data_IF_578857148524
#
_entry.id   IF_578857148524
#
_cell.length_a   1.000
_cell.length_b   1.000
_cell.length_c   1.000
_cell.angle_alpha   90.00
_cell.angle_beta   90.00
_cell.angle_gamma   90.00
#
_symmetry.space_group_name_H-M   'P 1'
#
loop_
_entity.id
_entity.type
_entity.pdbx_description
1 polymer ?
#
# COMPACT_ATOMS: atom_id res chain seq x y z
N UNK A 1 19.70 -14.41 -37.50
CA UNK A 1 19.99 -15.43 -36.38
C UNK A 1 21.22 -14.80 -35.31
N UNK A 2 22.20 -14.35 -35.66
CA UNK A 2 23.25 -13.94 -34.71
C UNK A 2 22.66 -12.57 -34.12
N UNK A 3 22.04 -11.78 -34.72
CA UNK A 3 21.99 -10.12 -34.71
C UNK A 3 20.65 -10.38 -33.75
N UNK A 4 19.50 -11.10 -33.99
CA UNK A 4 18.71 -11.47 -33.29
C UNK A 4 18.98 -11.97 -31.44
N UNK A 5 20.15 -12.95 -31.71
CA UNK A 5 20.40 -13.55 -30.76
C UNK A 5 20.91 -12.44 -29.76
N UNK A 6 22.12 -11.29 -30.03
CA UNK A 6 22.34 -9.73 -29.69
C UNK A 6 21.28 -8.95 -29.46
N UNK A 7 20.13 -8.61 -29.98
CA UNK A 7 19.49 -7.76 -29.73
C UNK A 7 18.67 -8.29 -28.77
N UNK A 8 18.28 -9.65 -28.57
CA UNK A 8 17.49 -10.33 -27.32
C UNK A 8 18.38 -10.42 -26.07
N UNK A 9 20.08 -10.04 -26.06
CA UNK A 9 20.33 -10.37 -24.94
C UNK A 9 21.08 -9.08 -24.45
N UNK A 10 20.79 -7.96 -25.42
CA UNK A 10 20.99 -6.32 -24.87
C UNK A 10 18.76 -5.67 -24.09
N UNK A 11 18.25 -6.43 -25.06
CA UNK A 11 17.32 -6.48 -24.18
C UNK A 11 16.61 -6.95 -23.02
N UNK A 12 17.65 -8.39 -22.62
CA UNK A 12 17.51 -8.98 -20.85
C UNK A 12 18.50 -7.60 -20.30
N UNK A 13 19.43 -7.63 -20.93
CA UNK A 13 20.59 -7.09 -19.67
C UNK A 13 19.74 -5.66 -19.52
N UNK A 14 19.15 -5.10 -20.20
CA UNK A 14 18.31 -4.08 -19.91
C UNK A 14 17.37 -4.04 -18.64
N UNK A 15 16.81 -5.24 -19.05
CA UNK A 15 15.68 -5.37 -17.61
C UNK A 15 16.54 -5.92 -16.63
N UNK A 16 17.62 -6.48 -16.27
CA UNK A 16 18.35 -6.73 -15.41
C UNK A 16 18.94 -5.90 -14.83
N UNK A 17 19.51 -4.57 -15.78
CA UNK A 17 20.07 -3.21 -15.04
C UNK A 17 18.60 -2.57 -13.99
N UNK A 18 17.73 -2.44 -14.65
CA UNK A 18 16.82 -2.23 -14.21
C UNK A 18 16.89 -2.87 -12.66
N UNK A 19 16.33 -4.11 -12.77
CA UNK A 19 16.31 -4.96 -11.03
C UNK A 19 17.43 -4.68 -9.96
N UNK A 20 18.56 -4.77 -11.02
CA UNK A 20 19.86 -4.57 -9.89
C UNK A 20 19.87 -2.70 -9.80
N UNK A 21 19.19 -1.79 -10.09
CA UNK A 21 19.06 -0.66 -9.75
C UNK A 21 17.84 -0.82 -8.76
N UNK A 22 16.92 -1.36 -8.27
CA UNK A 22 15.64 -1.10 -7.40
C UNK A 22 16.75 -1.85 -6.38
N UNK A 23 17.65 -2.40 -6.75
CA UNK A 23 17.74 -3.85 -5.48
C UNK A 23 18.75 -2.56 -5.27
N UNK A 24 19.30 -1.88 -5.79
CA UNK A 24 20.78 -1.00 -5.02
C UNK A 24 19.85 0.02 -4.26
N UNK A 25 18.74 0.74 -4.95
CA UNK A 25 18.15 1.70 -3.86
C UNK A 25 17.51 0.92 -2.77
N UNK A 26 17.08 -0.25 -2.24
CA UNK A 26 17.09 -0.78 -1.00
C UNK A 26 18.27 -0.89 -0.56
N UNK A 27 19.48 -1.02 -0.78
CA UNK A 27 20.29 -0.96 -0.01
C UNK A 27 20.11 0.28 0.70
N UNK A 28 20.38 1.74 -0.10
CA UNK A 28 19.99 2.54 0.02
C UNK A 28 18.97 3.22 1.01
N UNK A 29 17.35 2.73 0.72
CA UNK A 29 16.37 2.58 1.74
C UNK A 29 15.75 1.73 1.85
N UNK A 30 15.80 0.74 3.08
CA UNK A 30 15.12 -0.70 2.61
C UNK A 30 13.51 -0.43 2.90
N UNK A 31 13.14 0.46 3.48
CA UNK A 31 11.87 0.73 3.59
C UNK A 31 11.39 0.76 2.47
N UNK A 32 11.70 0.61 1.28
CA UNK A 32 11.36 0.76 -0.28
C UNK A 32 11.02 -0.73 -0.61
N UNK A 33 11.55 -2.13 0.25
CA UNK A 33 10.99 -3.29 0.58
C UNK A 33 9.59 -3.65 0.82
N UNK A 34 9.25 -3.00 1.97
CA UNK A 34 8.14 -3.15 2.29
C UNK A 34 7.13 -2.13 1.58
N UNK A 35 7.46 -1.55 0.83
CA UNK A 35 6.61 -0.48 -0.15
C UNK A 35 6.13 -1.77 -1.40
N UNK A 36 7.28 -2.54 -1.58
CA UNK A 36 7.34 -3.66 -2.70
C UNK A 36 6.39 -4.69 -2.32
N UNK A 37 6.56 -5.14 -1.46
CA UNK A 37 5.89 -6.71 -0.42
C UNK A 37 4.35 -6.25 -0.40
N UNK A 38 4.48 -4.95 0.04
CA UNK A 38 2.43 -4.40 0.25
C UNK A 38 2.21 -4.38 -1.11
N UNK A 39 2.85 -3.85 -2.57
CA UNK A 39 2.30 -3.79 -3.64
C UNK A 39 2.22 -5.12 -4.54
N UNK A 40 3.28 -6.22 -3.92
CA UNK A 40 3.36 -7.64 -4.60
C UNK A 40 2.39 -8.25 -3.72
N UNK A 41 1.62 -8.07 -2.66
CA UNK A 41 0.65 -8.87 -1.93
C UNK A 41 -1.17 -8.94 -2.84
N UNK A 42 -1.01 -7.41 -3.42
CA UNK A 42 -1.88 -6.94 -4.13
C UNK A 42 -2.06 -8.19 -5.71
N UNK A 43 -0.76 -7.73 -6.16
CA UNK A 43 -0.55 -8.99 -7.32
C UNK A 43 -0.77 -10.58 -7.24
N UNK A 44 -1.91 -11.14 -6.91
CA UNK A 44 -1.71 -13.16 -6.74
C UNK A 44 -1.31 -13.40 -7.69
N UNK A 45 -0.42 -14.56 -7.35
CA UNK A 45 0.63 -15.25 -7.77
C UNK A 45 0.70 -15.34 -9.49
N UNK A 46 0.24 -13.97 -10.04
CA UNK A 46 0.27 -14.29 -11.71
C UNK A 46 1.43 -13.64 -12.41
N UNK A 47 2.60 -12.91 -11.26
CA UNK A 47 3.68 -12.96 -11.63
C UNK A 47 4.96 -12.96 -11.09
N UNK A 48 6.37 -13.43 -11.69
CA UNK A 48 7.53 -13.49 -10.71
C UNK A 48 7.75 -12.26 -10.32
N UNK A 49 8.63 -12.34 -8.80
CA UNK A 49 9.02 -11.37 -7.70
C UNK A 49 9.64 -10.24 -9.19
N UNK A 50 10.91 -10.84 -10.01
CA UNK A 50 11.34 -9.78 -10.98
C UNK A 50 10.72 -9.21 -11.66
N UNK A 51 9.73 -9.74 -11.79
CA UNK A 51 8.21 -9.21 -12.90
C UNK A 51 7.33 -8.14 -11.68
N UNK A 52 7.09 -8.68 -10.72
CA UNK A 52 6.72 -7.76 -9.99
C UNK A 52 7.41 -6.33 -9.33
N UNK A 53 8.59 -6.44 -9.60
CA UNK A 53 9.48 -5.54 -9.44
C UNK A 53 9.73 -4.13 -10.16
N UNK A 54 9.54 -4.88 -11.75
CA UNK A 54 9.48 -3.84 -13.19
C UNK A 54 8.20 -3.25 -13.17
N UNK A 55 7.26 -3.95 -12.82
CA UNK A 55 5.56 -3.46 -12.61
C UNK A 55 5.43 -2.50 -12.01
N UNK A 56 6.04 -2.28 -10.54
CA UNK A 56 5.87 -1.95 -9.15
C UNK A 56 6.97 -0.64 -9.63
N UNK A 57 7.94 -0.58 -10.10
CA UNK A 57 8.93 0.67 -10.52
C UNK A 57 8.41 1.50 -11.42
N UNK A 58 7.75 0.63 -12.58
CA UNK A 58 6.91 1.14 -13.82
C UNK A 58 5.56 2.39 -13.99
N UNK A 59 4.83 1.46 -12.92
CA UNK A 59 3.41 2.24 -12.14
C UNK A 59 3.21 0.86 -10.87
N UNK A 60 3.57 2.40 -10.09
CA UNK A 60 3.05 1.84 -8.63
C UNK A 60 1.75 2.18 -8.57
N UNK A 61 0.73 2.26 -9.26
CA UNK A 61 -0.41 2.10 -8.87
C UNK A 61 -1.42 0.86 -9.85
N UNK A 62 -0.44 0.42 -10.17
CA UNK A 62 -1.00 -0.67 -11.20
C UNK A 62 -2.39 -1.94 -10.26
N UNK A 63 -3.06 -2.59 -11.00
CA UNK A 63 -4.53 -3.43 -10.29
C UNK A 63 -4.46 -4.20 -10.75
N UNK A 64 -4.62 -4.44 -12.09
CA UNK A 64 -4.35 -5.72 -12.62
C UNK A 64 -3.21 -6.12 -14.04
N UNK A 65 -2.47 -6.54 -14.04
CA UNK A 65 -1.59 -6.96 -15.13
C UNK A 65 -1.97 -8.00 -16.37
N UNK A 66 -1.89 -7.63 -17.31
CA UNK A 66 -2.11 -8.86 -18.06
C UNK A 66 -1.53 -8.39 -19.72
N UNK A 67 -1.11 -9.50 -20.58
CA UNK A 67 -0.84 -8.83 -21.61
C UNK A 67 -1.65 -8.48 -22.77
N UNK A 68 -0.95 -7.87 -23.85
CA UNK A 68 -2.13 -7.70 -24.86
C UNK A 68 -2.85 -8.48 -25.59
N UNK A 69 -2.65 -9.63 -25.88
CA UNK A 69 -3.22 -10.72 -26.17
C UNK A 69 -4.34 -11.10 -25.22
N UNK A 70 -4.14 -11.19 -23.79
CA UNK A 70 -4.97 -11.82 -22.69
C UNK A 70 -5.94 -10.68 -22.08
N UNK A 71 -6.04 -9.83 -22.64
CA UNK A 71 -6.88 -8.04 -22.56
C UNK A 71 -7.46 -8.29 -23.76
N UNK A 72 -7.78 -8.76 -25.26
CA UNK A 72 -8.03 -8.82 -26.49
C UNK A 72 -9.26 -10.47 -26.26
N UNK A 73 -8.43 -11.50 -25.48
CA UNK A 73 -8.85 -13.25 -25.20
C UNK A 73 -10.01 -12.58 -24.20
N UNK A 74 -10.10 -11.41 -23.49
CA UNK A 74 -11.16 -10.85 -22.29
C UNK A 74 -12.14 -10.40 -22.96
N UNK A 75 -12.02 -10.06 -23.87
CA UNK A 75 -12.90 -9.07 -25.20
C UNK A 75 -12.32 -7.32 -24.49
N UNK A 76 -11.45 -7.30 -24.14
CA UNK A 76 -11.10 -6.15 -23.67
C UNK A 76 -9.51 -5.50 -24.58
N UNK A 77 -9.85 -4.05 -24.75
CA UNK A 77 -8.75 -3.33 -25.94
C UNK A 77 -7.63 -2.29 -24.86
N UNK A 78 -6.38 -2.58 -25.38
CA UNK A 78 -5.11 -1.35 -24.78
C UNK A 78 -6.00 0.01 -25.65
N UNK A 79 -5.81 0.58 -24.60
CA UNK A 79 -6.68 2.36 -25.08
C UNK A 79 -5.15 2.94 -26.00
N UNK A 80 -5.41 3.55 -27.06
CA UNK A 80 -4.64 3.99 -27.79
C UNK A 80 -3.63 4.78 -27.30
N UNK A 81 -2.24 4.97 -27.41
CA UNK A 81 -1.46 5.83 -27.03
C UNK A 81 -0.76 5.18 -25.51
N UNK A 82 -1.32 4.32 -24.69
CA UNK A 82 -0.54 3.64 -23.79
C UNK A 82 0.71 2.60 -24.13
N UNK A 83 1.67 2.92 -23.10
CA UNK A 83 2.78 2.12 -23.00
C UNK A 83 2.57 0.65 -21.96
N UNK A 84 3.06 -0.52 -22.25
CA UNK A 84 3.29 -1.45 -21.73
C UNK A 84 4.41 -1.42 -21.19
N UNK A 85 3.93 -1.90 -19.78
CA UNK A 85 5.59 -1.97 -18.94
C UNK A 85 6.15 -3.25 -19.41
N UNK A 86 7.43 -3.30 -19.17
CA UNK A 86 8.44 -4.25 -19.67
C UNK A 86 8.57 -5.27 -18.42
N UNK A 87 8.35 -6.46 -18.73
CA UNK A 87 8.38 -7.94 -18.46
C UNK A 87 9.63 -9.08 -19.11
N UNK A 88 9.89 -9.68 -17.93
CA UNK A 88 10.30 -11.05 -18.76
C UNK A 88 9.36 -11.66 -19.03
N UNK A 89 9.26 -12.24 -19.73
CA UNK A 89 8.68 -13.75 -21.16
C UNK A 89 9.23 -14.48 -20.85
N UNK A 90 8.43 -15.87 -20.45
CA UNK A 90 8.97 -17.14 -19.90
C UNK A 90 8.49 -18.17 -21.62
N UNK A 91 9.70 -18.35 -22.20
CA UNK A 91 9.30 -18.98 -23.74
C UNK A 91 9.99 -20.06 -23.92
N UNK A 92 8.92 -21.40 -23.04
CA UNK A 92 10.04 -22.32 -23.15
C UNK A 92 10.01 -23.02 -24.95
N UNK A 93 11.21 -23.68 -25.12
CA UNK A 93 11.51 -24.41 -26.86
C UNK A 93 11.87 -25.58 -26.36
N UNK A 94 11.19 -26.29 -27.26
CA UNK A 94 11.69 -27.69 -27.39
C UNK A 94 12.77 -27.86 -28.66
N UNK A 95 13.83 -28.45 -28.12
CA UNK A 95 14.72 -28.46 -28.77
C UNK A 95 15.10 -30.18 -29.60
N UNK A 96 14.41 -30.80 -30.69
CA UNK A 96 14.85 -32.08 -31.26
C UNK A 96 16.11 -32.16 -31.54
N UNK A 97 16.78 -33.59 -31.11
CA UNK A 97 17.55 -34.46 -31.26
C UNK A 97 17.46 -34.91 -32.72
N UNK A 98 18.11 -34.87 -33.62
CA UNK A 98 17.41 -35.04 -35.22
C UNK A 98 18.98 -35.65 -35.93
N UNK A 99 19.20 -36.77 -36.82
CA UNK A 99 20.59 -37.09 -37.30
C UNK A 99 21.15 -36.07 -38.30
N UNK A 100 20.17 -34.76 -38.64
CA UNK A 100 20.40 -34.13 -39.04
C UNK A 100 20.87 -32.44 -38.78
N UNK A 101 20.93 -33.12 -37.16
CA UNK A 101 21.11 -31.75 -36.30
C UNK A 101 20.02 -31.75 -35.46
N UNK A 102 20.43 -30.73 -34.55
CA UNK A 102 19.38 -30.24 -33.56
C UNK A 102 18.49 -29.07 -33.72
N UNK A 103 17.35 -28.93 -33.82
CA UNK A 103 16.09 -28.15 -34.72
C UNK A 103 15.10 -27.84 -33.39
N UNK A 104 14.65 -26.21 -33.64
CA UNK A 104 13.30 -26.15 -32.59
C UNK A 104 12.69 -27.07 -32.88
N UNK A 105 11.44 -27.54 -32.19
CA UNK A 105 10.11 -27.86 -32.51
C UNK A 105 9.33 -27.36 -33.59
N UNK A 106 8.87 -25.91 -33.53
CA UNK A 106 8.45 -25.05 -33.96
C UNK A 106 8.97 -25.00 -35.44
N UNK A 107 10.25 -26.06 -35.98
CA UNK A 107 10.91 -25.53 -37.07
C UNK A 107 10.87 -27.07 -38.15
N UNK A 108 10.25 -28.18 -37.01
CA UNK A 108 10.63 -29.23 -37.29
C UNK A 108 9.57 -29.72 -38.27
N UNK A 109 10.01 -30.46 -39.73
CA UNK A 109 8.65 -31.03 -40.35
C UNK A 109 7.88 -31.91 -39.54
N UNK A 110 6.12 -32.06 -40.05
CA UNK A 110 5.20 -32.32 -39.51
C UNK A 110 5.44 -33.84 -38.76
N UNK A 111 6.37 -34.60 -39.78
CA UNK A 111 6.67 -36.13 -39.49
C UNK A 111 7.78 -36.08 -37.77
N UNK A 112 8.81 -35.46 -38.15
CA UNK A 112 9.49 -34.88 -36.61
C UNK A 112 8.41 -34.45 -35.71
N UNK A 113 7.77 -33.79 -35.92
CA UNK A 113 6.88 -33.21 -34.64
C UNK A 113 6.20 -34.75 -34.31
N UNK A 114 5.79 -35.82 -35.23
CA UNK A 114 4.79 -36.69 -34.65
C UNK A 114 5.66 -37.31 -34.28
N UNK A 115 7.04 -37.78 -34.88
CA UNK A 115 7.80 -38.94 -34.21
C UNK A 115 8.32 -38.46 -32.90
N UNK A 116 8.27 -36.91 -32.76
CA UNK A 116 8.63 -36.46 -31.29
C UNK A 116 7.82 -37.01 -30.11
N UNK A 117 6.50 -36.80 -30.08
CA UNK A 117 4.88 -36.71 -29.51
C UNK A 117 4.92 -38.26 -29.31
N UNK A 118 5.44 -39.10 -30.45
CA UNK A 118 5.21 -40.51 -29.81
C UNK A 118 6.43 -40.96 -29.66
N UNK A 119 7.64 -40.10 -28.91
CA UNK A 119 8.65 -40.79 -28.53
C UNK A 119 10.04 -41.83 -29.40
N UNK A 120 9.52 -41.53 -30.48
CA UNK A 120 10.83 -42.22 -31.59
C UNK A 120 11.94 -40.94 -31.41
N UNK A 121 11.98 -39.51 -31.62
CA UNK A 121 13.00 -38.22 -31.66
C UNK A 121 13.02 -38.20 -29.91
N UNK A 122 14.19 -38.12 -29.54
CA UNK A 122 14.55 -37.29 -28.33
C UNK A 122 14.26 -35.73 -28.46
N UNK A 123 14.09 -35.02 -27.06
CA UNK A 123 13.93 -33.63 -27.38
C UNK A 123 14.23 -33.02 -25.82
N UNK A 124 15.35 -31.85 -26.38
CA UNK A 124 15.30 -31.72 -24.94
C UNK A 124 14.71 -29.80 -24.56
N UNK A 125 13.57 -29.61 -23.87
CA UNK A 125 13.11 -28.62 -23.40
C UNK A 125 14.04 -27.78 -22.81
N UNK A 126 14.17 -26.75 -23.34
CA UNK A 126 15.08 -25.26 -22.89
C UNK A 126 14.01 -24.52 -22.49
N UNK A 127 14.37 -23.51 -21.63
CA UNK A 127 13.54 -22.68 -20.95
C UNK A 127 14.23 -21.05 -21.69
N UNK A 128 13.96 -20.12 -21.96
CA UNK A 128 14.60 -19.07 -22.49
C UNK A 128 13.51 -17.71 -21.99
N UNK A 129 13.75 -17.08 -21.50
CA UNK A 129 13.60 -15.51 -21.33
C UNK A 129 13.43 -14.53 -22.46
N UNK A 130 12.46 -13.76 -23.00
CA UNK A 130 12.53 -12.38 -23.42
C UNK A 130 11.65 -11.46 -23.04
N UNK A 131 11.90 -10.28 -23.26
CA UNK A 131 11.71 -8.93 -23.02
C UNK A 131 10.13 -8.99 -23.65
N UNK A 132 9.14 -8.54 -22.79
CA UNK A 132 8.04 -8.53 -23.28
C UNK A 132 7.14 -7.13 -22.36
N UNK A 133 5.64 -7.26 -22.95
CA UNK A 133 5.26 -6.29 -22.37
C UNK A 133 3.56 -6.66 -21.65
N UNK A 134 3.07 -5.79 -20.85
CA UNK A 134 2.22 -5.97 -19.92
C UNK A 134 1.50 -4.88 -19.92
N UNK A 135 0.23 -4.78 -19.46
CA UNK A 135 -1.10 -3.77 -19.35
C UNK A 135 -1.60 -3.58 -18.95
N UNK A 136 -1.54 -2.48 -17.94
CA UNK A 136 -2.54 -2.55 -16.28
C UNK A 136 -4.07 -2.35 -17.00
N UNK A 137 -5.24 -2.54 -16.07
CA UNK A 137 -6.60 -2.77 -16.68
C UNK A 137 -7.07 -1.19 -16.68
N UNK A 138 -6.15 -0.29 -15.75
CA UNK A 138 -6.77 1.09 -16.20
C UNK A 138 -5.83 1.77 -17.36
N UNK A 139 -4.89 1.07 -18.41
CA UNK A 139 -5.15 1.25 -19.74
C UNK A 139 -5.67 0.59 -20.37
N UNK A 140 -6.58 0.29 -19.84
CA UNK A 140 -7.95 -0.82 -21.12
C UNK A 140 -8.84 0.13 -21.37
N UNK A 141 -9.72 -0.18 -21.74
CA UNK A 141 -11.38 -0.08 -22.09
C UNK A 141 -12.13 -0.64 -21.36
N UNK A 142 -11.38 -1.38 -19.99
CA UNK A 142 -12.54 -2.25 -19.36
C UNK A 142 -13.52 -0.87 -18.14
N UNK A 143 -14.69 -1.85 -17.92
CA UNK A 143 -15.51 -0.58 -17.05
C UNK A 143 -14.58 -0.41 -16.07
N UNK A 144 -14.68 1.20 -15.63
CA UNK A 144 -13.83 1.60 -14.65
C UNK A 144 -14.53 1.33 -13.18
N UNK A 145 -16.04 0.85 -13.54
CA UNK A 145 -17.11 0.69 -11.98
C UNK A 145 -16.92 -0.83 -11.55
N UNK A 146 -16.18 -1.74 -12.51
CA UNK A 146 -15.85 -3.13 -12.39
C UNK A 146 -14.37 -3.19 -12.22
N UNK A 147 -13.63 -2.88 -11.96
CA UNK A 147 -12.13 -2.44 -11.70
C UNK A 147 -11.98 -3.14 -9.99
N UNK A 148 -11.01 -4.04 -9.71
CA UNK A 148 -11.40 -5.26 -8.79
C UNK A 148 -11.22 -3.94 -7.63
N UNK A 149 -12.09 -4.44 -6.58
CA UNK A 149 -12.20 -3.48 -5.28
C UNK A 149 -11.91 -3.18 -4.68
N UNK A 150 -10.25 -2.75 -4.76
CA UNK A 150 -8.93 -2.68 -4.04
C UNK A 150 -9.10 -0.91 -3.97
N UNK A 151 -9.91 -0.13 -4.89
CA UNK A 151 -10.03 1.07 -5.25
C UNK A 151 -11.15 1.43 -4.25
N UNK A 152 -11.80 0.50 -3.58
CA UNK A 152 -13.29 0.90 -3.37
C UNK A 152 -13.00 1.78 -1.76
N UNK A 153 -14.36 2.01 -1.25
CA UNK A 153 -13.66 3.48 -0.49
C UNK A 153 -13.84 2.82 1.01
N UNK A 154 -12.64 1.50 1.08
CA UNK A 154 -12.21 0.67 1.99
C UNK A 154 -12.79 -0.38 1.89
N UNK A 155 -12.84 -1.15 3.08
CA UNK A 155 -13.31 -2.56 2.77
C UNK A 155 -14.11 -2.66 4.35
N UNK A 156 -15.30 -3.78 4.70
CA UNK A 156 -15.51 -3.80 6.01
C UNK A 156 -14.55 -4.49 6.82
N UNK A 157 -14.58 -4.43 8.07
CA UNK A 157 -13.94 -4.58 8.43
C UNK A 157 -14.66 -4.23 10.31
N UNK A 158 -15.15 -5.27 10.96
CA UNK A 158 -15.70 -5.65 12.02
C UNK A 158 -14.58 -4.83 13.31
N UNK A 159 -13.82 -4.89 12.85
CA UNK A 159 -12.85 -4.02 14.16
C UNK A 159 -12.50 -3.08 13.61
N UNK A 160 -12.35 -2.97 12.78
CA UNK A 160 -11.99 -0.85 12.51
C UNK A 160 -13.47 0.02 12.21
N UNK A 161 -14.76 -1.12 12.35
CA UNK A 161 -16.57 -0.67 12.76
C UNK A 161 -16.24 -0.32 14.18
N UNK A 162 -15.76 -0.99 15.01
CA UNK A 162 -15.69 -0.82 16.66
C UNK A 162 -14.71 -0.10 17.02
N UNK A 163 -13.30 0.17 16.58
CA UNK A 163 -12.22 1.41 16.57
C UNK A 163 -13.34 2.22 15.99
N UNK A 164 -13.67 2.79 14.80
CA UNK A 164 -14.67 4.09 14.67
C UNK A 164 -15.97 4.23 15.98
N UNK A 165 -16.36 3.51 16.13
CA UNK A 165 -17.48 3.53 16.95
C UNK A 165 -16.80 4.25 18.45
N UNK A 166 -15.86 3.62 19.54
CA UNK A 166 -14.94 3.74 20.01
C UNK A 166 -14.34 5.03 20.05
N UNK A 167 -13.48 5.46 18.67
CA UNK A 167 -13.14 6.46 18.65
C UNK A 167 -14.13 7.80 19.33
N UNK A 168 -15.41 8.23 18.14
CA UNK A 168 -16.81 8.37 18.32
C UNK A 168 -17.00 8.86 19.96
N UNK A 169 -17.29 7.72 20.45
CA UNK A 169 -17.95 7.71 21.99
C UNK A 169 -16.70 8.50 22.95
N UNK A 170 -15.46 8.01 22.69
CA UNK A 170 -14.16 8.76 23.18
C UNK A 170 -14.34 10.71 22.91
N UNK A 171 -14.57 10.36 21.74
CA UNK A 171 -14.53 12.05 20.91
C UNK A 171 -15.58 13.14 22.09
N UNK A 172 -16.72 12.42 22.23
CA UNK A 172 -18.42 12.95 22.87
C UNK A 172 -17.89 12.93 24.54
N UNK A 173 -17.54 11.92 24.65
CA UNK A 173 -17.55 11.55 26.41
C UNK A 173 -16.27 12.25 26.92
N UNK A 174 -15.29 12.64 26.27
CA UNK A 174 -14.11 13.00 27.07
C UNK A 174 -13.38 14.29 26.80
N UNK A 175 -14.13 14.97 25.54
CA UNK A 175 -13.44 16.19 24.50
C UNK A 175 -14.61 16.67 24.27
N UNK A 176 -15.74 16.24 24.33
CA UNK A 176 -16.97 16.93 24.03
C UNK A 176 -17.33 17.44 22.59
N UNK A 177 -16.63 16.73 21.80
CA UNK A 177 -16.67 16.67 20.15
C UNK A 177 -17.47 15.95 19.71
N UNK A 178 -18.49 16.30 18.70
CA UNK A 178 -19.68 15.54 18.54
C UNK A 178 -19.29 15.06 16.98
N UNK A 179 -19.55 13.87 16.86
CA UNK A 179 -19.31 12.83 16.10
C UNK A 179 -20.70 12.50 15.28
N UNK A 180 -20.82 13.03 13.66
CA UNK A 180 -22.02 12.79 13.26
C UNK A 180 -21.32 11.57 11.80
N UNK A 181 -22.45 10.51 11.27
CA UNK A 181 -22.48 9.88 10.33
C UNK A 181 -23.57 10.46 9.54
N UNK A 182 -23.01 11.51 8.35
CA UNK A 182 -23.97 11.89 7.83
C UNK A 182 -24.35 10.97 6.29
N UNK A 183 -25.41 10.98 5.91
CA UNK A 183 -26.39 10.36 4.43
C UNK A 183 -25.46 10.68 3.34
N UNK A 184 -25.37 11.92 2.89
CA UNK A 184 -24.55 12.30 1.63
C UNK A 184 -23.30 12.82 2.22
N UNK A 185 -22.41 12.80 0.84
CA UNK A 185 -21.23 13.14 0.63
C UNK A 185 -21.79 14.89 0.17
N UNK A 186 -20.67 15.74 0.96
CA UNK A 186 -20.80 17.49 0.92
C UNK A 186 -19.72 17.15 -0.94
N UNK A 187 -20.56 17.79 -1.81
CA UNK A 187 -19.93 17.95 -2.96
C UNK A 187 -19.70 19.48 -3.20
N UNK A 188 -18.59 19.79 -3.03
CA UNK A 188 -18.15 21.27 -2.83
C UNK A 188 -17.03 21.51 -4.29
N UNK A 189 -17.45 22.00 -5.17
CA UNK A 189 -17.22 22.56 -6.34
C UNK A 189 -16.87 21.62 -7.09
N UNK A 190 -17.68 19.95 -7.22
CA UNK A 190 -17.30 18.91 -7.59
C UNK A 190 -16.16 17.75 -7.34
N UNK A 191 -15.88 18.12 -5.88
CA UNK A 191 -15.15 17.48 -5.04
C UNK A 191 -15.94 16.83 -3.67
N UNK A 192 -15.87 15.10 -4.24
CA UNK A 192 -16.65 14.61 -2.67
C UNK A 192 -15.77 14.93 -1.13
N UNK A 193 -16.45 15.12 -0.25
CA UNK A 193 -15.93 15.54 0.83
C UNK A 193 -16.31 14.23 1.52
N UNK A 194 -15.05 13.42 2.11
CA UNK A 194 -15.45 12.23 3.30
C UNK A 194 -15.86 12.43 4.63
N UNK A 195 -15.65 13.71 4.72
CA UNK A 195 -15.34 14.16 6.27
C UNK A 195 -14.90 15.30 6.00
N UNK A 196 -15.32 16.11 7.25
CA UNK A 196 -14.83 17.87 7.77
C UNK A 196 -15.17 17.84 8.91
N UNK A 197 -13.96 18.61 9.57
CA UNK A 197 -14.18 19.22 10.71
C UNK A 197 -14.59 20.15 11.18
N UNK A 198 -15.48 20.96 11.42
CA UNK A 198 -15.93 22.38 12.53
C UNK A 198 -15.39 22.54 13.73
N UNK A 199 -14.50 23.72 13.79
CA UNK A 199 -14.01 24.36 14.52
C UNK A 199 -15.34 24.70 15.69
N UNK A 200 -15.70 25.93 14.47
CA UNK A 200 -16.91 26.54 15.32
C UNK A 200 -17.67 25.92 15.60
N UNK A 201 -18.42 24.55 15.42
CA UNK A 201 -19.53 23.71 15.80
C UNK A 201 -18.85 22.77 16.56
N UNK A 202 -17.51 22.30 16.71
CA UNK A 202 -16.83 21.69 17.97
C UNK A 202 -17.73 20.18 17.50
N UNK A 203 -17.88 19.96 15.77
CA UNK A 203 -17.98 18.83 15.49
C UNK A 203 -17.10 18.52 14.25
N UNK A 204 -17.20 16.97 14.36
CA UNK A 204 -16.51 16.38 13.22
C UNK A 204 -18.02 15.43 12.34
N UNK A 205 -17.84 15.23 10.92
CA UNK A 205 -18.65 14.85 9.99
C UNK A 205 -18.11 13.98 9.31
N UNK A 206 -18.46 12.84 9.09
CA UNK A 206 -18.26 11.68 8.22
C UNK A 206 -19.34 11.02 7.23
N UNK A 207 -18.54 10.64 5.79
CA UNK A 207 -20.07 10.03 5.36
C UNK A 207 -20.46 8.57 5.62
N UNK A 208 -21.56 8.80 5.52
CA UNK A 208 -22.33 6.81 5.88
C UNK A 208 -21.75 6.02 5.07
N UNK A 209 -21.60 6.41 3.41
CA UNK A 209 -21.10 6.05 2.70
C UNK A 209 -20.07 5.34 2.81
N UNK A 210 -19.45 5.31 3.54
CA UNK A 210 -17.69 5.13 3.48
C UNK A 210 -18.17 3.39 4.44
N UNK A 211 -17.20 2.48 3.52
CA UNK A 211 -16.66 0.95 4.37
C UNK A 211 -15.61 1.57 5.54
N UNK A 212 -15.94 0.51 6.34
CA UNK A 212 -15.51 0.35 7.56
C UNK A 212 -14.05 1.11 7.76
N UNK A 213 -13.13 0.31 6.71
CA UNK A 213 -11.66 1.20 7.07
C UNK A 213 -11.51 2.22 6.77
N UNK A 214 -12.33 3.00 5.17
CA UNK A 214 -12.35 4.12 5.06
C UNK A 214 -12.74 5.13 5.98
N UNK A 215 -13.88 4.76 6.90
CA UNK A 215 -14.51 5.50 7.78
C UNK A 215 -13.80 5.66 8.61
N UNK A 216 -12.83 4.85 9.53
CA UNK A 216 -11.73 4.88 10.42
C UNK A 216 -10.94 5.93 10.42
N UNK A 217 -10.70 5.49 8.89
CA UNK A 217 -9.35 6.28 8.07
C UNK A 217 -9.60 7.88 8.31
N UNK A 218 -10.77 8.33 7.82
CA UNK A 218 -11.64 9.63 7.78
C UNK A 218 -11.40 10.39 8.86
N UNK A 219 -11.83 9.67 9.96
CA UNK A 219 -12.22 9.57 10.75
C UNK A 219 -10.97 10.11 12.02
N UNK A 220 -9.98 9.54 11.96
CA UNK A 220 -8.79 9.92 12.52
C UNK A 220 -8.20 10.79 11.82
N UNK A 221 -8.45 11.48 10.58
CA UNK A 221 -7.91 12.69 9.92
C UNK A 221 -8.90 13.76 10.60
N UNK A 222 -9.91 13.95 10.38
CA UNK A 222 -10.78 14.89 10.49
C UNK A 222 -10.37 14.73 12.54
N UNK A 223 -10.47 14.00 13.27
CA UNK A 223 -10.31 13.88 14.70
C UNK A 223 -8.66 14.77 15.14
N UNK A 224 -7.10 14.74 13.78
CA UNK A 224 -6.46 15.27 14.08
C UNK A 224 -6.22 16.72 13.82
N UNK A 225 -7.25 17.24 13.18
CA UNK A 225 -7.69 18.42 12.59
C UNK A 225 -8.12 19.20 14.27
N UNK A 226 -9.32 18.22 15.05
CA UNK A 226 -9.66 18.64 16.01
C UNK A 226 -8.53 18.67 17.35
N UNK A 227 -7.87 17.82 16.78
CA UNK A 227 -6.63 18.07 17.99
C UNK A 227 -5.78 19.00 17.92
N UNK A 228 -5.41 19.25 16.85
CA UNK A 228 -4.36 20.49 16.34
C UNK A 228 -4.87 21.63 16.34
N UNK A 229 -6.03 21.89 15.74
CA UNK A 229 -6.63 22.98 15.44
C UNK A 229 -8.24 23.36 15.96
N UNK A 230 -7.80 22.94 17.52
CA UNK A 230 -9.79 23.00 17.14
C UNK A 230 -10.11 23.92 17.93
N UNK A 231 -9.60 25.22 17.76
CA UNK A 231 -10.52 26.66 18.08
C UNK A 231 -9.91 27.30 16.61
N UNK A 232 -11.20 28.34 16.25
CA UNK A 232 -11.21 28.75 15.71
C UNK A 232 -9.71 29.83 14.88
N UNK A 233 -9.44 29.99 16.43
CA UNK A 233 -8.45 31.06 16.12
C UNK A 233 -7.08 30.49 15.38
N UNK A 234 -6.77 29.12 15.93
CA UNK A 234 -5.45 28.59 15.67
C UNK A 234 -6.00 28.04 14.34
N UNK A 235 -7.59 27.61 13.73
CA UNK A 235 -7.28 27.05 12.56
C UNK A 235 -7.29 28.62 11.14
N UNK A 236 -7.76 29.80 11.88
CA UNK A 236 -7.46 30.39 10.86
C UNK A 236 -6.22 30.90 10.81
N UNK A 237 -5.07 30.82 12.08
CA UNK A 237 -3.59 31.67 12.00
C UNK A 237 -2.47 30.49 11.51
N UNK A 238 -3.07 29.00 11.22
CA UNK A 238 -2.17 28.16 10.79
C UNK A 238 -2.46 28.04 9.23
N UNK A 239 -1.07 27.78 8.61
CA UNK A 239 -1.11 27.33 7.02
C UNK A 239 -1.96 26.20 6.60
N UNK A 240 -2.62 26.08 5.42
CA UNK A 240 -3.71 25.15 5.39
C UNK A 240 -2.97 24.19 4.75
N UNK A 241 -1.69 23.72 4.46
CA UNK A 241 -0.98 23.19 4.34
C UNK A 241 -0.30 22.11 5.66
N UNK A 242 0.30 22.98 6.59
CA UNK A 242 0.81 22.52 7.70
C UNK A 242 -0.74 22.04 8.29
N UNK A 243 -1.87 22.33 8.36
CA UNK A 243 -2.75 21.24 9.01
C UNK A 243 -3.32 20.46 8.20
N UNK A 244 -3.35 20.01 7.26
CA UNK A 244 -3.31 18.97 6.14
C UNK A 244 -2.21 17.79 6.59
N UNK A 245 -1.00 18.65 7.00
CA UNK A 245 0.26 17.68 6.70
C UNK A 245 -0.15 17.11 8.70
N UNK A 246 -0.53 17.70 9.28
CA UNK A 246 -0.55 17.45 10.74
C UNK A 246 -1.57 16.47 10.89
N UNK A 247 -2.51 16.68 10.33
CA UNK A 247 -3.79 15.71 10.29
C UNK A 247 -3.50 14.43 9.72
N UNK A 248 -3.12 14.43 8.35
CA UNK A 248 -2.52 13.17 7.96
C UNK A 248 -1.41 12.67 8.59
N UNK A 249 -0.37 13.27 9.69
CA UNK A 249 0.67 12.63 10.23
C UNK A 249 -0.57 11.75 11.25
N UNK A 250 -1.83 11.92 12.23
CA UNK A 250 -2.37 11.86 13.02
C UNK A 250 -3.37 10.54 12.33
N UNK A 251 -3.65 10.82 11.38
CA UNK A 251 -4.06 9.50 10.70
C UNK A 251 -3.60 8.50 10.38
N UNK A 252 -2.20 8.60 10.00
CA UNK A 252 -1.24 7.54 9.62
C UNK A 252 -0.61 6.69 11.04
N UNK A 253 -0.65 7.61 12.13
CA UNK A 253 -0.10 7.01 13.50
C UNK A 253 -1.33 6.32 13.80
N UNK A 254 -2.59 6.21 13.58
CA UNK A 254 -3.52 5.79 14.49
C UNK A 254 -3.94 4.59 13.21
N UNK A 255 -3.63 4.62 11.85
CA UNK A 255 -4.45 4.01 11.53
C UNK A 255 -3.08 2.27 11.47
N UNK A 256 -2.06 2.83 11.51
CA UNK A 256 -1.01 2.15 11.39
C UNK A 256 -0.92 1.18 13.08
N UNK A 257 -1.04 1.80 14.01
CA UNK A 257 -1.44 1.47 15.31
C UNK A 257 -2.11 0.28 15.07
N UNK A 258 -3.52 0.27 14.83
CA UNK A 258 -4.69 -0.51 14.65
C UNK A 258 -4.42 -1.28 13.48
N UNK A 259 -3.53 -1.73 12.91
CA UNK A 259 -3.68 -2.45 11.61
C UNK A 259 -3.94 -2.03 10.44
N UNK A 260 -4.29 -0.79 10.15
CA UNK A 260 -4.53 -0.45 8.89
C UNK A 260 -3.84 0.15 8.01
N UNK A 261 -3.13 -0.60 6.85
CA UNK A 261 -2.48 -0.69 5.82
C UNK A 261 -2.53 1.19 5.04
N UNK A 262 -1.39 1.79 5.22
CA UNK A 262 -1.82 3.44 4.49
C UNK A 262 -1.28 2.88 2.60
N UNK A 263 -2.28 3.54 2.18
CA UNK A 263 -2.83 3.79 0.87
C UNK A 263 -1.80 4.89 0.44
N UNK A 264 -1.60 4.34 -1.06
CA UNK A 264 -0.76 5.55 -1.99
C UNK A 264 -1.52 6.90 -1.86
N UNK A 265 -2.66 6.83 -1.89
CA UNK A 265 -3.49 8.14 -2.30
C UNK A 265 -2.89 9.13 -0.38
N UNK A 266 -2.96 8.44 0.46
CA UNK A 266 -2.78 8.80 1.50
C UNK A 266 -1.46 9.14 1.66
N UNK A 267 -0.19 8.45 1.41
CA UNK A 267 1.08 8.97 1.14
C UNK A 267 1.06 10.10 0.27
N UNK A 268 0.42 9.83 -0.90
CA UNK A 268 1.09 11.33 -2.21
C UNK A 268 0.03 12.36 -1.11
N UNK A 269 -0.76 12.13 -0.67
CA UNK A 269 -1.66 13.47 -0.18
C UNK A 269 -0.49 13.59 1.20
N UNK A 270 -0.08 13.58 2.19
CA UNK A 270 0.54 13.88 3.18
C UNK A 270 2.03 14.03 2.27
N UNK A 271 2.76 13.82 1.36
CA UNK A 271 3.74 14.58 0.49
C UNK A 271 3.39 15.66 -0.04
N UNK A 272 2.44 15.42 -0.76
CA UNK A 272 1.82 17.15 -1.52
C UNK A 272 2.09 17.91 -0.43
N UNK A 273 1.20 18.10 0.43
CA UNK A 273 0.90 19.25 1.58
C UNK A 273 2.22 19.37 2.50
N UNK A 274 3.14 18.92 2.41
CA UNK A 274 4.34 18.84 2.76
C UNK A 274 4.99 19.46 1.91
N UNK A 275 5.05 19.49 0.93
CA UNK A 275 6.00 20.29 -0.67
C UNK A 275 5.11 21.89 -0.49
N UNK A 276 4.14 21.60 -0.26
CA UNK A 276 3.29 23.06 -0.77
C UNK A 276 3.63 23.81 0.59
N UNK A 277 3.69 23.17 1.85
CA UNK A 277 4.23 24.04 3.09
C UNK A 277 5.25 24.54 2.62
N UNK A 278 6.11 23.82 2.38
CA UNK A 278 7.41 24.46 2.43
C UNK A 278 7.57 25.53 1.70
N UNK A 279 6.76 25.15 0.38
CA UNK A 279 6.67 26.52 -0.75
C UNK A 279 6.05 27.69 -0.39
N UNK A 280 4.91 27.59 0.42
CA UNK A 280 4.21 28.55 0.84
C UNK A 280 4.21 29.65 1.85
N UNK A 281 4.93 28.85 3.02
CA UNK A 281 5.35 29.26 4.24
C UNK A 281 6.41 29.16 4.47
N UNK A 282 8.11 29.11 4.00
CA UNK A 282 9.56 28.76 4.29
C UNK A 282 9.78 29.33 5.39
N UNK A 283 9.16 30.35 5.45
CA UNK A 283 9.66 30.81 7.26
C UNK A 283 9.30 30.28 8.27
N UNK A 284 8.33 29.63 8.20
CA UNK A 284 7.01 28.71 9.27
C UNK A 284 7.08 27.23 8.81
N UNK A 285 8.16 27.17 8.29
CA UNK A 285 8.17 25.65 7.77
C UNK A 285 9.03 24.87 8.79
N UNK A 286 8.29 24.40 9.75
CA UNK A 286 8.98 23.51 11.11
C UNK A 286 8.44 21.98 11.37
N UNK A 287 8.49 21.01 10.38
CA UNK A 287 8.21 20.09 10.12
C UNK A 287 8.61 19.30 11.71
N UNK A 288 9.49 19.18 11.80
CA UNK A 288 10.13 18.70 12.98
C UNK A 288 9.30 19.03 14.41
N UNK A 289 8.54 20.34 14.29
CA UNK A 289 8.15 20.66 15.50
C UNK A 289 6.13 19.98 16.11
N UNK A 290 6.34 20.09 14.20
CA UNK A 290 4.57 19.41 13.93
C UNK A 290 4.43 17.80 14.45
N UNK A 291 5.63 17.72 13.47
CA UNK A 291 5.88 15.84 14.70
C UNK A 291 5.56 15.64 15.44
N UNK A 292 6.42 16.49 16.44
CA UNK A 292 6.68 16.49 17.63
C UNK A 292 5.45 16.82 18.74
N UNK A 293 4.60 17.93 18.13
CA UNK A 293 2.86 18.08 18.57
C UNK A 293 2.22 16.81 18.19
N UNK A 294 2.34 16.33 16.76
CA UNK A 294 1.47 15.27 16.64
C UNK A 294 1.62 13.84 17.34
N UNK A 295 2.97 13.45 17.31
CA UNK A 295 3.38 12.46 18.77
C UNK A 295 3.11 12.37 19.98
N UNK A 296 3.00 13.55 20.63
CA UNK A 296 2.58 13.78 21.68
C UNK A 296 0.95 13.64 21.98
N UNK A 297 0.15 14.38 21.41
CA UNK A 297 -1.03 14.03 21.22
C UNK A 297 -1.63 12.54 20.53
N UNK A 298 -0.97 11.71 19.45
CA UNK A 298 -1.35 10.92 19.69
C UNK A 298 -1.21 9.97 20.81
N UNK A 299 0.09 9.79 21.86
CA UNK A 299 0.34 9.06 22.97
C UNK A 299 -0.60 9.58 23.76
N UNK A 300 -0.93 10.75 24.36
CA UNK A 300 -2.27 10.82 24.87
C UNK A 300 -3.28 10.02 24.94
N UNK A 301 -3.54 10.44 23.61
CA UNK A 301 -5.29 9.89 23.21
C UNK A 301 -5.29 8.74 22.95
N UNK A 302 -4.34 7.79 22.22
CA UNK A 302 -3.89 6.12 22.08
C UNK A 302 -3.61 5.80 23.31
N UNK A 303 -3.50 5.99 24.31
CA UNK A 303 -3.23 5.59 25.95
C UNK A 303 -4.63 5.15 26.05
N UNK A 304 -5.71 6.07 26.43
CA UNK A 304 -6.77 5.83 26.29
C UNK A 304 -7.68 4.84 25.71
N UNK A 305 -7.69 5.25 24.27
CA UNK A 305 -8.32 4.42 23.49
C UNK A 305 -8.06 3.02 23.50
N UNK A 306 -6.39 2.62 23.76
CA UNK A 306 -6.19 1.02 23.63
C UNK A 306 -6.57 0.49 25.02
N UNK A 307 -6.76 1.16 25.80
CA UNK A 307 -7.64 0.90 27.31
C UNK A 307 -9.08 0.62 26.92
N UNK A 308 -9.66 1.18 25.83
CA UNK A 308 -11.13 0.93 25.89
C UNK A 308 -11.31 -0.32 24.82
N UNK A 309 -10.37 0.28 23.58
CA UNK A 309 -10.07 -1.39 22.50
C UNK A 309 -10.13 -2.52 23.15
N UNK A 310 -9.11 -2.41 23.99
CA UNK A 310 -8.89 -4.09 24.76
C UNK A 310 -10.04 -4.38 25.41
N UNK A 311 -10.92 -3.09 26.29
CA UNK A 311 -12.12 -4.08 26.75
C UNK A 311 -13.25 -4.43 25.97
N UNK A 312 -12.80 -3.65 24.50
CA UNK A 312 -14.03 -4.83 23.44
C UNK A 312 -13.06 -5.64 23.05
N UNK A 313 -11.86 -5.83 22.79
CA UNK A 313 -11.03 -7.41 22.25
C UNK A 313 -9.55 -7.51 23.23
N UNK A 314 -10.10 -8.30 23.84
CA UNK A 314 -9.13 -8.69 24.65
C UNK A 314 -7.71 -9.48 24.14
N UNK A 315 -7.83 -9.64 23.38
CA UNK A 315 -7.10 -10.53 22.63
C UNK A 315 -5.83 -9.59 22.24
N UNK A 316 -5.68 -8.44 21.92
CA UNK A 316 -4.99 -7.36 22.06
C UNK A 316 -4.19 -6.61 22.99
N UNK A 317 -4.94 -7.39 24.05
CA UNK A 317 -3.80 -6.49 25.64
C UNK A 317 -2.22 -6.50 24.95
N UNK A 318 -1.93 -7.71 24.82
CA UNK A 318 -0.17 -7.94 24.49
C UNK A 318 0.18 -6.88 23.55
N UNK A 319 -0.86 -6.50 22.64
CA UNK A 319 -0.39 -5.66 21.75
C UNK A 319 -0.77 -4.54 21.77
N UNK A 320 -1.57 -3.84 22.48
CA UNK A 320 -1.92 -2.47 22.79
C UNK A 320 -1.47 -1.75 24.04
N UNK A 321 -1.27 -2.27 24.83
CA UNK A 321 -1.30 -2.44 26.53
C UNK A 321 0.47 -2.09 26.48
N UNK A 322 0.78 -1.38 27.44
CA UNK A 322 2.75 -1.85 27.40
C UNK A 322 2.79 -2.90 28.58
N UNK A 323 3.25 -3.97 27.78
CA UNK A 323 3.70 -4.38 28.81
C UNK A 323 4.83 -4.14 30.36
N UNK A 324 4.14 -4.33 31.37
CA UNK A 324 4.87 -3.89 32.59
C UNK A 324 6.32 -4.90 32.16
N UNK A 325 7.21 -4.22 31.49
CA UNK A 325 8.91 -5.11 31.59
C UNK A 325 8.68 -5.79 33.09
N UNK A 326 9.09 -6.95 33.45
CA UNK A 326 9.10 -7.79 34.34
C UNK A 326 10.82 -7.66 35.08
N UNK A 327 10.97 -6.29 35.16
CA UNK A 327 12.30 -6.31 35.87
C UNK A 327 12.54 -6.17 37.30
N UNK A 328 10.67 -6.50 37.95
CA UNK A 328 11.13 -7.08 39.46
C UNK A 328 11.18 -8.30 39.99
N UNK A 329 10.86 -9.53 39.32
CA UNK A 329 10.95 -10.45 40.00
C UNK A 329 12.10 -11.02 39.84
N UNK A 330 13.36 -10.75 39.61
CA UNK A 330 14.17 -11.37 39.82
C UNK A 330 15.18 -11.19 40.92
N UNK A 331 15.34 -9.79 40.83
CA UNK A 331 15.61 -8.89 42.24
C UNK A 331 15.33 -9.48 43.61
N UNK A 332 13.57 -10.04 43.46
CA UNK A 332 13.06 -10.51 45.15
C UNK A 332 13.77 -11.84 45.24
N UNK A 333 14.17 -12.57 44.48
CA UNK A 333 14.45 -14.14 44.49
C UNK A 333 15.86 -13.97 44.67
N UNK A 334 16.99 -12.66 44.44
CA UNK A 334 18.41 -12.91 44.71
C UNK A 334 18.57 -12.42 46.58
N UNK A 335 17.62 -11.61 46.56
CA UNK A 335 17.68 -10.96 48.27
C UNK A 335 16.74 -12.18 49.10
N UNK A 336 16.20 -13.03 49.03
CA UNK A 336 15.81 -14.34 49.68
C UNK A 336 16.37 -15.26 49.81
N UNK A 337 17.65 -15.20 49.47
CA UNK A 337 19.02 -16.31 49.28
C UNK A 337 19.79 -16.24 50.04
N UNK A 338 20.44 -15.03 50.61
CA UNK A 338 21.19 -14.44 51.39
C UNK A 338 20.92 -14.57 52.85
N UNK A 339 19.78 -14.82 53.14
CA UNK A 339 19.14 -14.10 54.71
C UNK A 339 19.35 -15.76 55.22
N UNK A 340 19.62 -16.53 54.71
CA UNK A 340 19.68 -18.14 55.52
C UNK A 340 20.93 -18.76 55.52
N UNK A 341 22.14 -17.93 55.52
CA UNK A 341 23.26 -18.10 56.49
C UNK A 341 23.94 -17.34 57.37
N UNK A 342 23.57 -17.68 58.25
CA UNK A 342 24.07 -17.17 59.76
C UNK A 342 23.34 -17.80 61.24
#
# INVERSE_FOLDING_TARGET
>A
MAEEKKNRSEELESLDKKINEIINGWNQNPEEIVEFLQFSSKFSYAYSPRNMMLIAQQQRGALLCKSFKAWKELGYSVKKGEHGMEVYVHTPITILKTDDGDIPYSKASKEQQAAYDVGEIEGEKLSYFKKGYTFDITQTNFPPEKYPKLLDRGIPSEFHRSCTNILKEYCEENLGLKVFLQDQEQNIKGVSLYGYHSPSEHEIHIASTLQDTAAFSTLTHEFGHALAHGSVEESLNTNLHQKEFEADVMSIMFCQHYGLEITDERKSHLSGHYKDWKKSDPNNFHPDKSMRKMFDLFREHSTVLDQKIVKAFPELATKLLPQELEVNSEKKKVVNKTANYK
#
